data_IF_413753334882
#
_entry.id   IF_413753334882
#
_cell.length_a   1.000
_cell.length_b   1.000
_cell.length_c   1.000
_cell.angle_alpha   90.00
_cell.angle_beta   90.00
_cell.angle_gamma   90.00
#
_symmetry.space_group_name_H-M   'P 1'
#
loop_
_entity.id
_entity.type
_entity.pdbx_description
1 polymer ?
#
# COMPACT_ATOMS: atom_id res chain seq x y z
N UNK A 1 -0.93 -23.78 3.56
CA UNK A 1 0.48 -22.70 3.90
C UNK A 1 1.56 -23.08 3.84
N UNK A 2 3.02 -22.35 3.62
CA UNK A 2 4.21 -22.92 3.81
C UNK A 2 4.52 -22.88 5.12
N UNK A 3 5.26 -24.19 5.27
CA UNK A 3 6.01 -24.60 7.02
C UNK A 3 6.68 -22.94 7.42
N UNK A 4 7.50 -22.60 6.66
CA UNK A 4 8.43 -21.52 6.76
C UNK A 4 7.98 -20.63 6.28
N UNK A 5 8.44 -18.67 6.75
CA UNK A 5 8.01 -17.66 6.43
C UNK A 5 9.36 -17.40 4.84
N UNK A 6 9.01 -16.75 3.76
CA UNK A 6 9.53 -16.74 2.88
C UNK A 6 10.23 -14.97 3.49
N UNK A 7 11.19 -14.95 3.93
CA UNK A 7 11.63 -13.39 4.61
C UNK A 7 12.01 -12.60 3.43
N UNK A 8 12.89 -13.33 2.21
CA UNK A 8 13.14 -12.48 1.25
C UNK A 8 11.87 -11.90 0.34
N UNK A 9 10.82 -12.77 -0.18
CA UNK A 9 9.68 -12.51 -1.12
C UNK A 9 9.11 -10.96 -0.16
N UNK A 10 8.98 -10.99 1.51
CA UNK A 10 8.23 -9.72 2.08
C UNK A 10 9.12 -8.85 1.94
N UNK A 11 10.48 -9.10 2.65
CA UNK A 11 11.39 -7.87 2.12
C UNK A 11 11.46 -7.07 0.79
N UNK A 12 11.55 -8.55 -0.17
CA UNK A 12 10.87 -7.33 -1.80
C UNK A 12 10.22 -6.44 -1.68
N UNK A 13 8.61 -7.43 -1.33
CA UNK A 13 7.60 -6.96 -1.15
C UNK A 13 7.67 -5.02 -0.27
N UNK A 14 8.02 -5.41 0.61
CA UNK A 14 8.16 -3.96 1.44
C UNK A 14 9.21 -3.12 0.85
N UNK A 15 10.06 -3.47 0.42
CA UNK A 15 11.15 -2.06 -0.32
C UNK A 15 10.71 -1.75 -1.45
N UNK A 16 9.92 -2.67 -2.79
CA UNK A 16 9.04 -1.63 -3.71
C UNK A 16 7.89 -1.39 -3.08
N UNK A 17 7.00 -1.18 -1.99
CA UNK A 17 5.75 -0.87 -1.41
C UNK A 17 6.02 0.62 -1.68
N UNK A 18 7.53 0.72 -0.22
CA UNK A 18 8.46 2.01 -0.13
C UNK A 18 8.11 2.82 -1.13
N UNK A 19 9.16 2.52 -2.20
CA UNK A 19 9.44 3.01 -3.13
C UNK A 19 8.36 3.46 -4.04
N UNK A 20 7.08 2.63 -4.24
CA UNK A 20 6.04 2.84 -4.73
C UNK A 20 5.08 3.90 -4.74
N UNK A 21 5.70 4.29 -3.21
CA UNK A 21 4.79 5.05 -2.21
C UNK A 21 5.65 6.57 -2.35
N UNK A 22 6.68 6.73 -2.35
CA UNK A 22 7.91 7.60 -2.37
C UNK A 22 7.45 8.34 -3.78
N UNK A 23 7.14 7.21 -4.82
CA UNK A 23 7.79 7.89 -6.75
C UNK A 23 6.58 8.50 -6.67
N UNK A 24 5.00 7.90 -6.50
CA UNK A 24 3.52 7.72 -6.89
C UNK A 24 2.92 9.10 -6.18
N UNK A 25 3.09 8.98 -4.71
CA UNK A 25 2.65 9.73 -3.74
C UNK A 25 3.05 10.62 -3.37
N UNK A 26 4.50 10.49 -2.66
CA UNK A 26 4.66 11.52 -1.72
C UNK A 26 5.33 12.58 -2.52
N UNK A 27 6.83 11.92 -3.34
CA UNK A 27 7.24 13.27 -4.37
C UNK A 27 6.71 13.88 -4.95
N UNK A 28 5.32 13.72 -6.06
CA UNK A 28 4.38 14.01 -6.18
C UNK A 28 3.64 15.33 -5.72
N UNK A 29 3.57 14.81 -4.61
CA UNK A 29 2.88 16.11 -3.41
C UNK A 29 4.08 16.52 -2.65
N UNK A 30 4.84 16.65 -2.46
CA UNK A 30 5.53 17.60 -2.44
C UNK A 30 5.88 18.62 -3.25
N UNK A 31 6.25 18.53 -4.34
CA UNK A 31 6.25 18.99 -5.69
C UNK A 31 5.27 20.21 -5.43
N UNK A 32 3.73 20.04 -5.54
CA UNK A 32 2.62 20.69 -5.75
C UNK A 32 2.30 21.11 -4.11
N UNK A 33 3.02 20.83 -3.33
CA UNK A 33 2.47 21.27 -1.62
C UNK A 33 1.44 20.83 -0.92
N UNK A 34 1.10 19.99 -1.82
CA UNK A 34 -0.71 19.47 -1.20
C UNK A 34 -0.33 18.01 -0.55
N UNK A 35 -0.58 18.46 0.89
CA UNK A 35 -0.68 17.17 1.71
C UNK A 35 -2.04 16.00 0.95
N UNK A 36 -3.04 16.47 0.73
CA UNK A 36 -4.12 16.29 -0.43
C UNK A 36 -3.92 15.19 -1.13
N UNK A 37 -3.02 16.03 -2.51
CA UNK A 37 -2.36 14.50 -3.04
C UNK A 37 -1.42 13.42 -2.69
N UNK A 38 -0.57 13.32 -1.32
CA UNK A 38 -0.30 11.80 -0.73
C UNK A 38 -1.10 11.57 -0.12
N UNK A 39 -2.57 11.85 1.02
CA UNK A 39 -3.55 11.40 1.62
C UNK A 39 -4.13 10.29 0.82
N UNK A 40 -4.59 10.49 -0.88
CA UNK A 40 -5.45 10.14 -1.82
C UNK A 40 -4.65 9.30 -2.96
N UNK A 41 -3.22 9.63 -3.59
CA UNK A 41 -2.34 8.86 -4.05
C UNK A 41 -1.50 7.85 -3.52
N UNK A 42 -1.64 7.60 -2.35
CA UNK A 42 -1.07 6.98 -1.16
C UNK A 42 -2.20 5.64 -0.48
N UNK A 43 -3.39 6.43 -0.42
CA UNK A 43 -4.73 5.44 -0.50
C UNK A 43 -4.83 4.68 -1.69
N UNK A 44 -4.74 5.45 -2.64
CA UNK A 44 -5.17 4.71 -3.97
C UNK A 44 -3.51 3.31 -4.36
N UNK A 45 -2.34 3.94 -4.53
CA UNK A 45 -1.95 2.94 -4.37
C UNK A 45 -1.79 1.82 -3.33
N UNK A 46 -1.81 2.13 -1.69
CA UNK A 46 -2.32 0.96 -1.27
C UNK A 46 -3.53 0.01 -1.51
N UNK A 47 -4.78 0.44 -1.57
CA UNK A 47 -5.94 -0.01 -2.41
C UNK A 47 -5.41 -1.01 -3.58
N UNK A 48 -4.15 -0.60 -4.66
CA UNK A 48 -4.72 -1.12 -5.67
C UNK A 48 -3.09 -2.44 -5.47
N UNK A 49 -2.68 -2.33 -4.65
CA UNK A 49 -1.65 -3.08 -3.97
C UNK A 49 -1.86 -4.72 -3.57
N UNK A 50 -2.94 -4.26 -2.54
CA UNK A 50 -3.51 -5.13 -1.96
C UNK A 50 -4.76 -5.69 -2.69
N UNK A 51 -5.38 -5.29 -3.37
CA UNK A 51 -6.50 -5.50 -4.49
C UNK A 51 -6.47 -6.96 -5.07
N UNK A 52 -5.25 -6.05 -5.49
CA UNK A 52 -4.43 -6.96 -6.62
C UNK A 52 -3.98 -8.82 -6.35
N UNK A 53 -3.33 -8.52 -5.08
CA UNK A 53 -3.04 -9.50 -4.12
C UNK A 53 -4.20 -10.85 -4.31
N UNK A 54 -5.10 -9.61 -3.52
CA UNK A 54 -6.94 -10.16 -2.66
C UNK A 54 -7.52 -10.80 -3.77
N UNK A 55 -7.75 -9.86 -4.97
CA UNK A 55 -9.21 -10.10 -5.96
C UNK A 55 -8.43 -11.53 -6.73
N UNK A 56 -6.87 -11.34 -7.26
CA UNK A 56 -6.61 -12.41 -8.04
C UNK A 56 -6.77 -13.67 -7.18
N UNK A 57 -6.31 -13.80 -5.45
CA UNK A 57 -6.71 -14.72 -4.91
C UNK A 57 -8.65 -15.29 -5.09
N UNK A 58 -8.88 -14.32 -4.75
CA UNK A 58 -10.63 -14.31 -4.70
C UNK A 58 -10.83 -15.13 -6.03
N UNK A 59 -10.56 -15.03 -7.18
CA UNK A 59 -11.00 -15.63 -8.49
C UNK A 59 -10.15 -16.67 -8.71
N UNK A 60 -8.74 -17.28 -8.04
CA UNK A 60 -8.24 -18.58 -8.44
C UNK A 60 -8.13 -19.37 -7.39
N UNK A 61 -8.36 -19.29 -6.13
CA UNK A 61 -8.20 -19.76 -4.96
C UNK A 61 -10.01 -20.37 -4.50
N UNK A 62 -10.02 -21.96 -4.44
CA UNK A 62 -11.30 -22.53 -3.97
C UNK A 62 -11.05 -21.83 -2.68
N UNK A 63 -12.46 -21.50 -2.32
CA UNK A 63 -13.08 -20.96 -0.99
C UNK A 63 -12.00 -20.14 -0.55
N UNK A 64 -11.68 -19.38 -0.66
CA UNK A 64 -11.08 -18.11 -0.21
C UNK A 64 -12.20 -17.05 0.39
N UNK A 65 -11.60 -16.60 1.53
CA UNK A 65 -12.87 -16.08 2.56
C UNK A 65 -13.18 -14.76 2.11
N UNK A 66 -13.93 -13.66 1.46
CA UNK A 66 -14.52 -12.54 1.07
C UNK A 66 -14.18 -11.65 1.66
N UNK A 67 -14.55 -11.98 3.15
CA UNK A 67 -14.42 -11.07 4.04
C UNK A 67 -12.74 -10.80 4.14
N UNK A 68 -11.73 -11.44 4.18
CA UNK A 68 -10.24 -11.05 4.42
C UNK A 68 -10.03 -10.68 3.30
N UNK A 69 -10.48 -10.58 1.90
CA UNK A 69 -9.89 -9.24 0.73
C UNK A 69 -10.59 -8.29 0.87
N UNK A 70 -11.60 -8.18 1.15
CA UNK A 70 -12.22 -6.76 2.25
C UNK A 70 -11.66 -6.10 3.09
N UNK A 71 -11.17 -7.00 4.16
CA UNK A 71 -10.58 -6.10 4.91
C UNK A 71 -9.24 -6.10 4.57
N UNK A 72 -8.50 -7.21 4.35
CA UNK A 72 -7.30 -6.55 3.52
C UNK A 72 -6.53 -4.89 2.51
N UNK A 73 -7.62 -5.40 1.78
CA UNK A 73 -7.87 -3.95 0.87
C UNK A 73 -7.86 -2.68 1.51
N UNK A 74 -9.30 -2.48 2.54
CA UNK A 74 -9.11 -1.14 3.53
C UNK A 74 -8.33 -1.24 4.30
N UNK A 75 -7.10 -1.81 4.84
CA UNK A 75 -6.47 -1.84 5.46
C UNK A 75 -4.97 -1.71 4.61
N UNK A 76 -4.97 -1.87 3.39
CA UNK A 76 -3.72 -1.51 3.01
C UNK A 76 -3.99 -0.08 1.90
N UNK A 77 -5.07 0.13 1.62
CA UNK A 77 -5.84 1.73 1.64
C UNK A 77 -5.52 2.54 2.60
N UNK A 78 -5.95 2.25 3.85
CA UNK A 78 -5.58 3.04 5.29
C UNK A 78 -3.69 2.73 5.83
N UNK A 79 -3.15 1.87 5.35
CA UNK A 79 -1.87 1.69 5.71
C UNK A 79 -1.05 2.70 4.61
N UNK A 80 -0.90 2.50 3.17
CA UNK A 80 -0.83 4.01 1.93
C UNK A 80 -1.15 5.20 2.20
N UNK A 81 -2.41 5.35 3.05
CA UNK A 81 -3.06 6.71 3.20
C UNK A 81 -1.74 7.70 4.05
N UNK A 82 -1.80 6.43 5.45
CA UNK A 82 -1.46 7.40 6.57
C UNK A 82 0.39 7.39 6.83
N UNK A 83 1.03 6.02 5.66
CA UNK A 83 2.74 6.22 5.32
C UNK A 83 2.77 7.25 4.51
N UNK A 84 2.34 7.35 3.78
CA UNK A 84 2.19 8.80 2.47
C UNK A 84 2.19 10.14 3.47
N UNK A 85 1.29 10.10 3.88
CA UNK A 85 0.61 11.60 4.98
C UNK A 85 1.54 12.44 6.19
N UNK A 86 2.22 11.33 6.98
CA UNK A 86 3.10 11.25 7.28
C UNK A 86 4.31 11.39 7.26
N UNK A 87 4.53 10.66 5.95
CA UNK A 87 6.06 11.00 5.35
C UNK A 87 6.06 12.29 4.65
N UNK A 88 5.00 12.48 4.18
CA UNK A 88 4.99 14.02 3.52
C UNK A 88 5.25 15.25 4.95
N UNK A 89 4.32 15.03 5.78
CA UNK A 89 4.62 16.36 7.09
C UNK A 89 5.94 16.06 7.31
N UNK A 90 6.55 15.00 7.54
CA UNK A 90 7.65 15.14 8.36
C UNK A 90 8.52 15.35 7.17
N UNK A 91 8.98 14.90 6.32
CA UNK A 91 9.84 15.93 4.85
C UNK A 91 9.33 17.49 5.29
N UNK A 92 8.48 18.10 5.05
CA UNK A 92 8.03 19.19 4.91
C UNK A 92 8.18 20.26 6.53
N UNK A 93 8.62 19.19 7.26
CA UNK A 93 9.13 20.10 8.73
C UNK A 93 10.89 20.03 8.73
N UNK A 94 11.19 19.46 8.05
CA UNK A 94 12.56 19.42 7.99
C UNK A 94 13.08 20.86 7.26
#
# INVERSE_FOLDING_TARGET
MKANVNFIAAGLFYLLFVVGLVVFSVLPALEKNSWTQALFLGALLGFVSYATYDLTNLATIKDWPLIVTIVDMLWGTVLGASVSLVSYFIVTKI
#
